data_IF_835243659462
#
_entry.id   IF_835243659462
#
_cell.length_a   1.000
_cell.length_b   1.000
_cell.length_c   1.000
_cell.angle_alpha   90.00
_cell.angle_beta   90.00
_cell.angle_gamma   90.00
#
_symmetry.space_group_name_H-M   'P 1'
#
loop_
_entity.id
_entity.type
_entity.pdbx_description
1 polymer ?
#
# COMPACT_ATOMS: atom_id res chain seq x y z
N UNK A 1 13.07 2.62 -7.74
CA UNK A 1 13.69 3.81 -7.06
C UNK A 1 12.87 5.03 -8.44
N UNK A 2 11.68 6.31 -7.71
CA UNK A 2 11.06 6.81 -8.42
C UNK A 2 12.05 7.72 -8.30
N UNK A 3 12.44 8.67 -9.23
CA UNK A 3 12.96 10.49 -9.08
C UNK A 3 11.57 10.85 -8.99
N UNK A 4 11.71 11.46 -8.38
CA UNK A 4 10.47 12.60 -8.42
C UNK A 4 11.16 13.38 -9.55
N UNK A 5 9.94 14.22 -9.93
CA UNK A 5 10.27 15.35 -11.10
C UNK A 5 11.24 15.51 -11.73
N UNK A 6 12.14 14.95 -12.81
CA UNK A 6 13.19 15.41 -13.30
C UNK A 6 13.30 16.81 -13.81
N UNK A 7 12.29 17.56 -14.09
CA UNK A 7 11.92 18.98 -14.32
C UNK A 7 12.22 19.85 -13.40
N UNK A 8 11.92 19.70 -12.37
CA UNK A 8 11.92 20.89 -11.62
C UNK A 8 13.10 19.97 -9.97
N UNK A 9 13.61 19.31 -10.36
CA UNK A 9 14.58 18.48 -9.15
C UNK A 9 15.69 18.69 -9.23
N UNK A 10 16.39 18.68 -10.69
CA UNK A 10 17.95 18.44 -11.82
C UNK A 10 19.04 19.59 -11.01
N UNK A 11 18.03 21.10 -11.75
CA UNK A 11 18.77 22.12 -11.47
C UNK A 11 19.21 22.74 -9.76
N UNK A 12 18.20 22.46 -9.00
CA UNK A 12 18.50 22.38 -7.79
C UNK A 12 20.08 21.05 -7.38
N UNK A 13 19.32 19.98 -7.52
CA UNK A 13 19.97 18.95 -7.29
C UNK A 13 21.65 18.58 -7.47
N UNK A 14 22.00 19.57 -8.42
CA UNK A 14 23.09 19.93 -9.20
C UNK A 14 24.01 20.97 -8.46
N UNK A 15 23.31 21.49 -7.36
CA UNK A 15 24.45 22.22 -6.40
C UNK A 15 25.24 21.89 -5.13
N UNK A 16 24.82 20.34 -4.72
CA UNK A 16 25.19 19.30 -4.44
C UNK A 16 25.77 18.20 -4.25
N UNK A 17 27.16 18.05 -3.40
CA UNK A 17 28.22 16.97 -3.78
C UNK A 17 27.17 15.29 -3.70
N UNK A 18 26.64 15.54 -2.56
CA UNK A 18 26.00 14.02 -2.60
C UNK A 18 24.71 14.09 -1.77
N UNK A 19 23.55 13.28 -2.86
CA UNK A 19 22.14 13.39 -2.39
C UNK A 19 21.56 12.41 -2.14
N UNK A 20 20.86 11.58 -0.74
CA UNK A 20 20.46 10.88 -0.66
C UNK A 20 18.88 10.96 -0.77
N UNK A 21 18.39 10.02 -1.28
CA UNK A 21 16.73 10.13 -2.12
C UNK A 21 16.27 9.23 -1.02
N UNK A 22 15.28 9.65 -0.43
CA UNK A 22 14.63 8.55 1.07
C UNK A 22 13.46 9.03 -0.03
N UNK A 23 13.23 8.04 -1.03
CA UNK A 23 11.98 8.45 -1.73
C UNK A 23 10.60 7.19 -1.21
N UNK A 24 10.98 6.01 -0.12
CA UNK A 24 10.18 5.21 -0.27
C UNK A 24 9.83 4.08 -0.73
N UNK A 25 9.18 3.53 -0.22
CA UNK A 25 8.47 2.09 -1.03
C UNK A 25 7.48 2.67 -1.77
N UNK A 26 7.27 1.63 -2.92
CA UNK A 26 6.06 1.49 -3.20
C UNK A 26 5.31 0.46 -3.32
N UNK A 27 4.01 0.43 -3.14
CA UNK A 27 3.08 -1.13 -2.58
C UNK A 27 2.18 -1.32 -3.96
N UNK A 28 2.58 -2.85 -4.20
CA UNK A 28 1.79 -3.22 -5.93
C UNK A 28 1.05 -4.33 -5.77
N UNK A 29 -0.44 -4.62 -5.31
CA UNK A 29 -0.95 -5.86 -5.51
C UNK A 29 -0.47 -6.59 -6.33
N UNK A 30 0.28 -6.53 -7.45
CA UNK A 30 0.87 -7.28 -9.10
C UNK A 30 1.87 -7.93 -7.95
N UNK A 31 2.56 -7.02 -7.68
CA UNK A 31 4.06 -7.54 -6.68
C UNK A 31 4.15 -8.82 -5.72
N UNK A 32 2.97 -9.16 -5.26
CA UNK A 32 2.61 -10.46 -4.37
C UNK A 32 2.41 -11.55 -5.08
N UNK A 33 4.06 -12.29 -5.68
CA UNK A 33 4.19 -13.60 -6.45
C UNK A 33 3.11 -14.50 -5.73
N UNK A 34 3.05 -14.92 -4.18
CA UNK A 34 2.41 -15.67 -3.86
C UNK A 34 0.77 -16.12 -3.93
N UNK A 35 0.21 -15.11 -4.57
CA UNK A 35 -1.00 -14.85 -4.96
C UNK A 35 -1.40 -15.44 -6.41
N UNK A 36 -2.17 -16.46 -6.97
CA UNK A 36 -2.34 -16.67 -8.19
C UNK A 36 -2.92 -15.11 -9.38
N UNK A 37 -2.84 -15.71 -10.67
CA UNK A 37 -3.21 -14.31 -11.74
C UNK A 37 -4.55 -14.20 -11.94
N UNK A 38 -5.58 -15.35 -11.49
CA UNK A 38 -6.66 -15.39 -11.59
C UNK A 38 -7.09 -14.96 -10.41
N UNK A 39 -6.95 -14.61 -9.30
CA UNK A 39 -7.07 -14.77 -8.03
C UNK A 39 -6.86 -12.60 -7.70
N UNK A 40 -5.92 -12.63 -8.84
CA UNK A 40 -5.56 -11.09 -8.54
C UNK A 40 -6.42 -10.64 -9.88
N UNK A 41 -6.70 -10.90 -10.58
CA UNK A 41 -7.89 -10.44 -11.67
C UNK A 41 -8.94 -10.09 -11.13
N UNK A 42 -9.15 -10.72 -9.71
CA UNK A 42 -10.45 -10.67 -9.18
C UNK A 42 -10.55 -9.53 -7.89
N UNK A 43 -9.68 -9.22 -7.59
CA UNK A 43 -9.03 -7.88 -7.10
C UNK A 43 -9.35 -6.68 -6.97
N UNK A 44 -10.60 -5.71 -6.79
CA UNK A 44 -10.40 -4.46 -7.16
C UNK A 44 -9.66 -3.92 -6.76
N UNK A 45 -9.29 -3.12 -7.76
CA UNK A 45 -7.54 -1.70 -7.26
C UNK A 45 -8.23 -0.57 -7.61
N UNK A 46 -7.54 0.08 -6.76
CA UNK A 46 -7.28 1.83 -6.30
C UNK A 46 -5.90 1.99 -6.51
N UNK A 47 -5.33 2.52 -7.64
CA UNK A 47 -3.99 3.07 -7.55
C UNK A 47 -3.06 1.93 -7.25
N UNK A 48 -3.39 0.28 -7.84
CA UNK A 48 -2.67 -0.85 -7.64
C UNK A 48 -2.57 -1.29 -6.19
N UNK A 49 -3.53 -0.89 -5.77
CA UNK A 49 -3.61 -1.41 -3.88
C UNK A 49 -4.90 -1.66 -3.75
N UNK A 50 -5.37 -3.11 -3.23
CA UNK A 50 -7.03 -3.66 -3.41
C UNK A 50 -7.69 -2.30 -2.59
N UNK A 51 -8.81 -2.21 -2.80
CA UNK A 51 -10.23 -1.66 -2.37
C UNK A 51 -10.81 -2.46 -1.33
N UNK A 52 -11.00 -2.39 0.12
CA UNK A 52 -10.74 -2.94 1.45
C UNK A 52 -12.17 -2.65 1.79
N UNK A 53 -13.49 -3.14 2.56
CA UNK A 53 -14.34 -2.96 3.61
C UNK A 53 -14.13 -2.36 4.86
N UNK A 54 -14.93 -2.14 5.55
CA UNK A 54 -14.61 -1.66 6.86
C UNK A 54 -14.04 -2.39 7.93
N UNK A 55 -14.33 -4.15 7.28
CA UNK A 55 -13.79 -5.40 7.85
C UNK A 55 -12.62 -5.86 7.11
N UNK A 56 -11.83 -5.19 6.16
CA UNK A 56 -10.35 -5.28 5.74
C UNK A 56 -10.64 -6.34 4.24
N UNK A 57 -11.72 -6.61 4.67
CA UNK A 57 -12.26 -7.66 3.19
C UNK A 57 -12.26 -7.09 1.85
N UNK A 58 -11.29 -7.65 1.12
CA UNK A 58 -11.13 -7.25 -0.63
C UNK A 58 -12.60 -7.48 -1.25
N UNK A 59 -12.64 -7.07 -2.74
CA UNK A 59 -13.42 -7.46 -3.46
C UNK A 59 -13.91 -9.00 -3.29
N UNK A 60 -13.26 -9.70 -3.18
CA UNK A 60 -12.78 -11.16 -3.05
C UNK A 60 -13.60 -11.66 -2.12
N UNK A 61 -14.57 -12.66 -1.83
CA UNK A 61 -14.92 -12.82 -0.33
C UNK A 61 -14.11 -13.98 -0.02
N UNK A 62 -14.09 -13.28 1.90
CA UNK A 62 -13.09 -14.03 2.03
C UNK A 62 -11.69 -14.20 2.43
N UNK A 63 -11.10 -13.33 1.21
CA UNK A 63 -10.12 -12.71 0.95
C UNK A 63 -10.14 -11.30 1.91
N UNK A 64 -8.72 -10.93 2.82
CA UNK A 64 -8.59 -10.09 3.41
C UNK A 64 -7.02 -9.59 3.75
N UNK A 65 -7.00 -8.39 3.43
CA UNK A 65 -5.67 -7.54 3.04
C UNK A 65 -5.72 -6.36 4.27
N UNK A 66 -4.19 -6.46 5.13
CA UNK A 66 -3.93 -6.00 6.15
C UNK A 66 -2.68 -5.32 6.08
N UNK A 67 -2.21 -3.60 7.11
CA UNK A 67 -0.78 -3.40 6.45
C UNK A 67 -1.05 -2.31 5.97
N UNK A 68 0.40 -2.06 5.47
CA UNK A 68 0.74 -0.65 4.15
C UNK A 68 0.17 -1.08 3.02
N UNK A 69 -0.49 -2.14 2.46
CA UNK A 69 -1.26 -2.18 1.72
C UNK A 69 -2.72 -1.43 1.42
N UNK A 70 -3.17 -1.22 2.62
CA UNK A 70 -4.56 -0.79 2.99
C UNK A 70 -4.51 0.62 3.29
N UNK A 71 -3.61 1.04 2.92
CA UNK A 71 -3.48 2.69 2.80
C UNK A 71 -4.51 3.91 2.33
N UNK A 72 -4.97 3.06 1.03
CA UNK A 72 -5.91 3.91 0.54
C UNK A 72 -7.20 4.05 0.72
N UNK A 73 -7.47 2.84 1.64
CA UNK A 73 -8.66 2.99 2.11
C UNK A 73 -8.71 3.42 3.64
N UNK A 74 -7.46 3.66 3.73
CA UNK A 74 -7.37 3.71 5.50
C UNK A 74 -6.63 4.85 6.33
N UNK A 75 -5.69 5.49 4.95
CA UNK A 75 -4.83 6.50 5.36
C UNK A 75 -3.43 6.00 5.58
N UNK A 76 -2.78 6.94 6.00
CA UNK A 76 -1.26 6.84 5.64
C UNK A 76 -0.56 5.99 7.15
N UNK A 77 -1.65 6.22 8.27
CA UNK A 77 -0.78 5.30 9.65
C UNK A 77 -1.10 3.65 9.06
N UNK A 78 -1.82 3.13 8.40
CA UNK A 78 -1.57 2.04 8.23
C UNK A 78 -0.12 1.33 7.87
N UNK A 79 1.00 2.33 7.39
CA UNK A 79 2.17 1.93 6.89
C UNK A 79 2.94 1.82 8.01
N UNK A 80 2.46 2.13 9.48
CA UNK A 80 2.95 2.10 10.45
C UNK A 80 2.27 1.42 11.49
N UNK A 81 3.08 0.63 12.33
CA UNK A 81 2.99 -0.02 13.49
C UNK A 81 1.63 0.16 14.11
N UNK A 82 1.76 1.24 14.71
CA UNK A 82 0.05 2.09 15.22
C UNK A 82 -0.85 1.83 14.47
N UNK A 83 -1.10 1.51 13.22
CA UNK A 83 -2.00 1.23 12.06
C UNK A 83 -2.77 -0.57 12.74
N UNK A 84 -1.95 -1.39 12.98
CA UNK A 84 -1.84 -2.45 13.52
C UNK A 84 -2.93 -2.53 14.52
N UNK A 85 -2.96 -1.77 15.64
CA UNK A 85 -3.62 -2.29 16.95
C UNK A 85 -5.29 -2.14 16.27
N UNK A 86 -5.58 -0.85 15.95
CA UNK A 86 -6.83 -1.11 15.17
C UNK A 86 -7.62 -2.16 14.05
N UNK A 87 -6.31 -2.20 13.11
CA UNK A 87 -6.76 -3.47 12.04
C UNK A 87 -7.64 -4.72 12.91
N UNK A 88 -6.09 -4.89 13.93
CA UNK A 88 -6.50 -5.94 15.15
C UNK A 88 -7.90 -6.63 15.60
N UNK A 89 -8.34 -4.78 16.08
CA UNK A 89 -9.66 -5.35 16.85
C UNK A 89 -10.70 -5.29 15.86
N UNK A 90 -10.15 -4.76 14.67
CA UNK A 90 -11.53 -4.82 13.65
C UNK A 90 -12.11 -5.93 12.97
N UNK A 91 -10.69 -6.59 12.41
CA UNK A 91 -10.53 -7.98 12.14
C UNK A 91 -10.95 -9.04 12.90
N UNK A 92 -10.54 -9.01 14.14
CA UNK A 92 -11.50 -9.78 15.11
C UNK A 92 -12.43 -10.03 15.90
N UNK A 93 -12.87 -8.82 15.47
CA UNK A 93 -14.62 -8.63 15.85
C UNK A 93 -15.23 -9.10 14.24
N UNK A 94 -14.84 -8.91 13.45
CA UNK A 94 -15.48 -8.88 11.97
C UNK A 94 -15.46 -11.18 11.42
N UNK A 95 -14.47 -11.50 12.23
CA UNK A 95 -14.25 -12.60 11.86
C UNK A 95 -14.82 -13.72 13.20
N UNK A 96 -15.02 -12.84 13.94
CA UNK A 96 -16.18 -13.96 15.74
C UNK A 96 -17.33 -14.34 15.55
#
# INVERSE_FOLDING_TARGET
LETVSRHRALPALERYDSIIACTGYRYDLRTLNFLPDDLKSRIRLRRRLPVISRNFESSVPGLYFLGAITEPSYGPSMKFMIGSHYTAKRLAAALA
#
